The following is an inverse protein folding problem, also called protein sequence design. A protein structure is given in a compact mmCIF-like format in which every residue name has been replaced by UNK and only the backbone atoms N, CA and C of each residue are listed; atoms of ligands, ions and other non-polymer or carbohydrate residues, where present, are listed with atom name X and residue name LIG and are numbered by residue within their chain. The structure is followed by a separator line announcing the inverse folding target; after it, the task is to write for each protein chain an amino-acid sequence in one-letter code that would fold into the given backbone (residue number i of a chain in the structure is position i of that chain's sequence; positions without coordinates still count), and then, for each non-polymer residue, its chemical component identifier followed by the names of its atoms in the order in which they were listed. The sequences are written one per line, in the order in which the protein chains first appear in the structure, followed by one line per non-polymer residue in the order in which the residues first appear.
data_IF_526331777096
#
_entry.id   IF_526331777096
#
_cell.length_a   1.000
_cell.length_b   1.000
_cell.length_c   1.000
_cell.angle_alpha   90.00
_cell.angle_beta   90.00
_cell.angle_gamma   90.00
#
_symmetry.space_group_name_H-M   'P 1'
#
loop_
_entity.id
_entity.type
_entity.pdbx_description
1 polymer ?
#
# COMPACT_ATOMS: atom_id res chain seq x y z
N UNK A 1 53.12 16.33 -31.71
CA UNK A 1 52.64 14.67 -31.05
C UNK A 1 51.79 14.66 -30.36
N UNK A 2 50.53 14.44 -29.98
CA UNK A 2 49.48 13.14 -29.88
C UNK A 2 49.84 13.42 -28.46
N UNK A 3 49.03 12.93 -27.21
CA UNK A 3 47.38 12.51 -27.26
C UNK A 3 46.85 12.42 -26.01
N UNK A 4 45.51 12.48 -25.77
CA UNK A 4 44.76 12.71 -24.81
C UNK A 4 44.95 11.71 -24.14
N UNK A 5 44.73 10.98 -22.49
CA UNK A 5 43.94 9.94 -21.88
C UNK A 5 43.18 11.30 -21.09
N UNK A 6 41.89 11.24 -21.31
CA UNK A 6 40.71 11.23 -20.53
C UNK A 6 40.02 9.93 -19.99
N UNK A 7 40.00 9.60 -18.89
CA UNK A 7 38.85 8.87 -18.63
C UNK A 7 39.25 7.56 -17.14
N UNK A 8 38.77 8.27 -15.62
CA UNK A 8 38.72 7.47 -14.72
C UNK A 8 37.84 8.14 -13.61
N UNK A 9 35.96 8.05 -14.75
CA UNK A 9 35.05 8.01 -14.10
C UNK A 9 33.86 7.29 -14.58
N UNK A 10 33.75 6.09 -14.64
CA UNK A 10 32.60 5.34 -14.85
C UNK A 10 32.67 3.90 -14.38
N UNK A 11 33.03 3.79 -13.09
CA UNK A 11 33.05 2.50 -11.48
C UNK A 11 31.75 3.09 -10.79
N UNK A 12 31.15 4.06 -10.65
CA UNK A 12 30.42 4.63 -9.35
C UNK A 12 28.77 4.68 -9.90
N UNK A 13 28.68 4.57 -11.22
CA UNK A 13 27.17 4.69 -11.67
C UNK A 13 26.39 3.23 -12.22
N UNK A 14 27.09 2.14 -12.08
CA UNK A 14 26.88 0.71 -12.13
C UNK A 14 25.91 0.10 -11.47
N UNK A 15 26.39 0.80 -9.52
CA UNK A 15 26.16 0.56 -8.20
C UNK A 15 24.48 0.65 -7.58
N UNK A 16 24.24 1.75 -8.68
CA UNK A 16 22.73 2.48 -8.35
C UNK A 16 21.59 1.89 -9.29
N UNK A 17 22.17 0.77 -9.96
CA UNK A 17 21.43 -0.19 -11.17
C UNK A 17 20.67 -1.73 -10.06
N UNK A 18 21.32 -1.32 -8.72
CA UNK A 18 20.96 -2.47 -8.00
C UNK A 18 19.25 -2.43 -7.52
N UNK A 19 18.45 -2.05 -8.25
CA UNK A 19 16.89 -3.00 -8.03
C UNK A 19 16.05 -1.94 -7.91
N UNK A 20 15.45 -1.09 -8.23
CA UNK A 20 14.34 -0.54 -8.27
C UNK A 20 13.00 -0.68 -8.27
N UNK A 21 13.13 -2.10 -6.88
CA UNK A 21 11.46 -2.66 -6.45
C UNK A 21 10.93 -1.55 -5.34
N UNK A 22 9.90 -1.47 -5.80
CA UNK A 22 9.02 -0.77 -4.83
C UNK A 22 9.16 -1.23 -3.28
N UNK A 23 9.44 -0.26 -2.67
CA UNK A 23 9.59 -0.94 -0.97
C UNK A 23 8.21 -1.81 -0.85
N UNK A 24 7.41 -2.61 -0.13
CA UNK A 24 6.16 -3.61 -0.27
C UNK A 24 5.92 -3.21 1.35
N UNK A 25 4.65 -3.35 1.46
CA UNK A 25 4.09 -3.47 3.22
C UNK A 25 2.92 -4.15 3.27
N UNK A 26 2.84 -4.55 4.14
CA UNK A 26 1.00 -4.75 4.49
C UNK A 26 0.78 -3.54 5.86
N UNK A 27 -0.64 -3.44 5.83
CA UNK A 27 -1.03 -2.53 6.72
C UNK A 27 -1.53 -2.59 8.27
N UNK A 28 -1.22 -2.52 9.49
CA UNK A 28 -1.77 -2.72 10.71
C UNK A 28 -2.48 -1.25 11.08
N UNK A 29 -3.48 -1.90 11.40
CA UNK A 29 -4.53 -0.74 12.48
C UNK A 29 -4.88 -0.61 13.80
N UNK A 30 -4.00 0.19 14.32
CA UNK A 30 -4.39 0.15 15.53
C UNK A 30 -4.53 1.29 16.04
N UNK A 31 -5.50 0.94 17.52
CA UNK A 31 -5.93 2.18 18.18
C UNK A 31 -4.99 3.27 18.88
N UNK A 32 -5.59 4.04 20.01
CA UNK A 32 -4.54 5.17 20.54
C UNK A 32 -3.68 4.46 21.73
N UNK A 33 -4.17 2.97 22.19
CA UNK A 33 -3.20 2.32 23.48
C UNK A 33 -2.55 1.53 22.27
N UNK A 34 -1.84 1.33 21.85
CA UNK A 34 -1.39 0.65 20.51
C UNK A 34 -2.10 -0.74 20.34
N UNK A 35 -3.65 -1.16 20.55
CA UNK A 35 -3.94 -2.33 20.38
C UNK A 35 -4.84 -2.50 19.03
N UNK A 36 -4.58 -3.67 18.16
CA UNK A 36 -5.10 -3.79 16.77
C UNK A 36 -6.50 -3.65 17.40
N UNK A 37 -7.29 -3.00 15.98
CA UNK A 37 -8.48 -2.54 15.84
C UNK A 37 -9.07 -4.10 14.86
N UNK A 38 -9.85 -4.50 15.66
CA UNK A 38 -10.30 -6.06 15.07
C UNK A 38 -9.29 -7.17 15.05
N UNK A 39 -9.33 -7.72 13.52
CA UNK A 39 -8.19 -8.43 13.18
C UNK A 39 -6.89 -8.05 13.14
N UNK A 40 -6.68 -6.86 12.84
CA UNK A 40 -5.72 -5.94 12.48
C UNK A 40 -5.20 -5.13 11.48
N UNK A 41 -5.61 -6.52 10.59
CA UNK A 41 -5.37 -6.29 9.56
C UNK A 41 -5.94 -5.20 8.52
N UNK A 42 -5.30 -4.32 7.65
CA UNK A 42 -5.83 -3.75 6.96
C UNK A 42 -5.55 -3.72 5.33
N UNK A 43 -6.90 -4.23 5.11
CA UNK A 43 -6.90 -5.21 3.67
C UNK A 43 -8.12 -3.84 2.39
N UNK A 44 -7.61 -4.15 0.94
CA UNK A 44 -8.71 -3.63 0.38
C UNK A 44 -9.64 -4.48 0.06
N UNK A 45 -10.57 -4.08 -0.41
CA UNK A 45 -11.68 -4.78 -0.66
C UNK A 45 -12.83 -4.02 -0.70
N UNK A 46 -13.37 -4.32 -2.30
CA UNK A 46 -14.74 -3.29 -3.18
C UNK A 46 -14.46 -2.01 -3.24
N UNK A 47 -13.49 -1.95 -3.79
CA UNK A 47 -12.38 -0.34 -3.85
C UNK A 47 -12.63 0.27 -2.38
N UNK A 48 -12.23 0.25 -1.25
CA UNK A 48 -11.98 0.58 -0.44
C UNK A 48 -11.15 -0.11 0.80
N UNK A 49 -11.04 0.34 2.19
CA UNK A 49 -9.83 -0.41 2.53
C UNK A 49 -10.45 -0.61 4.50
N UNK A 50 -10.15 -1.44 4.46
CA UNK A 50 -11.32 -2.07 5.91
C UNK A 50 -10.02 -2.77 6.81
N UNK A 51 -10.23 -3.13 7.47
CA UNK A 51 -10.21 -3.75 9.17
C UNK A 51 -11.60 -4.68 9.08
N UNK A 52 -10.64 -6.18 9.34
CA UNK A 52 -11.55 -6.81 9.51
C UNK A 52 -12.30 -7.98 8.20
N UNK A 53 -12.50 -7.22 6.98
CA UNK A 53 -12.26 -7.68 5.70
C UNK A 53 -10.75 -8.33 5.24
N UNK A 54 -11.43 -9.76 4.23
CA UNK A 54 -10.33 -10.19 3.87
C UNK A 54 -9.77 -9.37 2.57
N UNK A 55 -8.90 -8.93 2.20
CA UNK A 55 -8.66 -8.97 1.09
C UNK A 55 -9.06 -9.43 -0.59
N UNK A 56 -9.74 -8.20 -1.63
CA UNK A 56 -10.63 -8.59 -2.56
C UNK A 56 -9.92 -7.54 -3.68
N UNK A 57 -8.52 -7.75 -3.29
CA UNK A 57 -7.92 -7.14 -4.74
C UNK A 57 -7.78 -7.75 -5.94
N UNK A 58 -8.08 -7.63 -7.40
CA UNK A 58 -8.35 -8.49 -8.44
C UNK A 58 -6.59 -8.97 -8.82
N UNK A 59 -6.45 -9.97 -8.76
CA UNK A 59 -5.87 -11.13 -9.98
C UNK A 59 -6.47 -11.00 -11.10
N UNK A 60 -5.70 -9.65 -12.02
CA UNK A 60 -5.70 -9.31 -13.34
C UNK A 60 -5.50 -10.52 -14.38
N UNK A 61 -6.32 -11.12 -15.31
CA UNK A 61 -6.46 -12.00 -15.90
C UNK A 61 -5.20 -12.75 -16.63
N UNK A 62 -3.95 -11.53 -16.99
CA UNK A 62 -2.84 -11.62 -17.32
C UNK A 62 -1.83 -12.13 -16.32
N UNK A 63 -2.34 -11.83 -15.26
CA UNK A 63 -1.70 -11.90 -14.42
C UNK A 63 -0.49 -13.99 -13.95
N UNK A 64 0.28 -14.41 -13.58
CA UNK A 64 0.86 -15.55 -12.87
C UNK A 64 -0.22 -15.52 -11.41
N UNK A 65 -0.82 -16.52 -11.67
CA UNK A 65 -1.68 -16.81 -10.16
C UNK A 65 -0.62 -16.95 -9.06
N UNK A 66 0.34 -17.18 -9.35
CA UNK A 66 1.15 -17.72 -8.03
C UNK A 66 2.29 -16.46 -7.65
N UNK A 67 1.76 -15.07 -8.52
CA UNK A 67 2.31 -13.75 -7.89
C UNK A 67 2.30 -13.60 -6.16
N UNK A 68 3.25 -13.06 -6.05
CA UNK A 68 2.99 -12.24 -4.20
C UNK A 68 1.72 -11.62 -4.01
N UNK A 69 1.39 -11.21 -5.20
CA UNK A 69 -0.16 -9.87 -4.79
C UNK A 69 -1.59 -10.98 -4.95
N UNK A 70 -1.01 -12.34 -5.69
CA UNK A 70 -2.45 -13.01 -5.67
C UNK A 70 -2.16 -14.06 -4.88
N UNK A 71 -1.08 -14.82 -4.49
CA UNK A 71 -0.91 -15.46 -3.28
C UNK A 71 -1.29 -15.16 -2.26
N UNK A 72 -0.93 -13.32 -1.88
CA UNK A 72 -1.53 -12.96 -0.67
C UNK A 72 -3.08 -12.60 -0.28
N UNK A 73 -3.62 -12.47 -1.73
CA UNK A 73 -4.79 -12.44 -1.72
C UNK A 73 -5.51 -13.68 -1.73
N UNK A 74 -5.29 -14.94 -2.11
CA UNK A 74 -5.66 -15.96 -2.44
C UNK A 74 -5.34 -17.02 -0.86
N UNK A 75 -3.98 -17.11 -0.61
CA UNK A 75 -3.73 -17.93 0.17
C UNK A 75 -3.04 -16.63 1.47
N UNK A 76 -2.53 -16.94 2.78
CA UNK A 76 -1.80 -15.88 3.92
C UNK A 76 -2.97 -14.95 4.25
N UNK A 77 -4.00 -15.53 4.95
CA UNK A 77 -5.32 -14.73 5.77
C UNK A 77 -5.52 -13.44 4.20
N UNK A 78 -5.03 -13.78 3.00
CA UNK A 78 -5.94 -12.59 2.72
C UNK A 78 -5.37 -11.39 2.87
N UNK A 79 -4.23 -11.27 2.91
CA UNK A 79 -3.24 -10.22 3.12
C UNK A 79 -2.81 -8.82 1.90
N UNK A 80 -3.45 -7.64 1.84
CA UNK A 80 -3.35 -6.62 1.07
C UNK A 80 -1.90 -6.19 1.27
N UNK A 81 -0.83 -6.60 -0.15
CA UNK A 81 0.36 -6.36 -0.44
C UNK A 81 -0.06 -4.83 -0.79
N UNK A 82 0.70 -3.72 -0.53
CA UNK A 82 1.23 -2.26 -1.03
C UNK A 82 2.38 -2.20 -1.50
N UNK A 83 2.55 -2.10 -2.60
CA UNK A 83 3.52 -1.27 -3.26
C UNK A 83 3.85 0.33 -3.29
N UNK A 84 4.24 0.77 -1.60
CA UNK A 84 4.62 1.83 -1.83
C UNK A 84 6.20 2.03 -1.97
N UNK A 85 5.96 3.14 -3.44
CA UNK A 85 6.75 3.65 -4.02
C UNK A 85 6.54 4.77 -3.30
N UNK A 86 7.47 5.57 -2.24
CA UNK A 86 7.19 6.89 -2.14
C UNK A 86 7.98 7.57 -2.97
N UNK A 87 7.41 7.68 -4.13
CA UNK A 87 7.76 8.52 -5.00
C UNK A 87 7.35 10.05 -4.43
N UNK A 88 8.58 10.66 -4.67
CA UNK A 88 8.38 12.11 -3.82
C UNK A 88 7.64 12.92 -4.50
N UNK A 89 6.49 12.76 -5.08
CA UNK A 89 5.40 13.41 -5.60
C UNK A 89 4.15 13.21 -4.59
N UNK A 90 3.88 12.31 -3.74
CA UNK A 90 3.29 11.98 -2.30
C UNK A 90 2.11 11.45 -2.67
N UNK A 91 2.40 10.53 -4.03
CA UNK A 91 1.20 9.77 -3.89
C UNK A 91 1.33 7.89 -3.17
N UNK A 92 0.60 7.34 -3.48
CA UNK A 92 0.47 5.97 -3.04
C UNK A 92 -0.09 4.91 -3.42
N UNK A 93 0.21 3.85 -4.03
CA UNK A 93 -0.34 2.67 -4.57
C UNK A 93 -0.54 1.10 -4.16
N UNK A 94 -1.25 0.58 -4.53
CA UNK A 94 -1.57 -0.71 -4.39
C UNK A 94 -0.24 -1.69 -5.59
N UNK A 95 0.24 -2.57 -4.93
CA UNK A 95 1.19 -3.13 -5.49
C UNK A 95 0.18 -4.41 -6.05
N UNK A 96 -0.79 -3.95 -7.12
CA UNK A 96 -1.47 -4.29 -8.21
C UNK A 96 -0.72 -4.58 -9.52
N UNK A 97 -0.89 -5.74 -10.40
CA UNK A 97 0.07 -5.95 -11.50
C UNK A 97 -1.26 -5.49 -12.94
N UNK A 98 -1.91 -4.70 -11.81
CA UNK A 98 -3.17 -4.17 -13.45
C UNK A 98 -2.34 -2.85 -13.47
N UNK A 99 -1.97 -2.36 -14.50
CA UNK A 99 -1.43 -0.94 -14.83
C UNK A 99 -0.59 -0.50 -14.66
N UNK A 100 0.43 -1.17 -13.76
CA UNK A 100 1.59 -0.67 -12.88
C UNK A 100 0.93 -0.31 -11.77
N UNK A 101 -0.25 -0.62 -10.63
CA UNK A 101 -0.12 -0.53 -9.41
C UNK A 101 -1.73 1.04 -9.83
N UNK A 102 -2.50 -0.24 -8.83
CA UNK A 102 -4.14 1.00 -8.65
C UNK A 102 -3.76 2.53 -8.13
N UNK A 103 -3.90 3.34 -8.05
CA UNK A 103 -4.16 4.50 -7.44
C UNK A 103 -4.67 4.64 -6.55
N UNK A 104 -3.88 4.93 -5.01
CA UNK A 104 -4.67 4.59 -4.07
C UNK A 104 -5.22 6.19 -3.83
N UNK A 105 -6.09 6.64 -3.10
CA UNK A 105 -7.22 8.36 -3.15
C UNK A 105 -7.62 7.78 -2.02
N UNK A 106 -7.79 9.32 -1.13
CA UNK A 106 -8.55 9.89 -0.26
C UNK A 106 -10.18 10.23 -1.17
N UNK A 107 -11.24 9.25 -0.77
CA UNK A 107 -12.46 9.81 -1.08
C UNK A 107 -12.90 11.31 -1.11
N UNK A 108 -14.33 12.07 -1.14
CA UNK A 108 -14.94 13.03 -1.01
C UNK A 108 -15.11 13.23 0.27
N UNK A 109 -15.68 12.16 0.52
CA UNK A 109 -16.37 11.19 1.70
C UNK A 109 -15.04 11.41 2.72
N UNK A 110 -13.67 11.21 2.67
CA UNK A 110 -12.67 10.86 3.38
C UNK A 110 -12.33 9.78 3.68
N UNK A 111 -12.84 8.44 2.54
CA UNK A 111 -12.72 7.29 2.34
C UNK A 111 -11.72 7.18 2.02
N UNK A 112 -10.55 6.23 2.68
CA UNK A 112 -9.38 5.29 1.97
C UNK A 112 -9.81 4.72 1.01
N UNK A 113 -9.46 4.49 -0.43
CA UNK A 113 -9.70 4.33 -1.98
C UNK A 113 -8.87 4.07 -2.78
N UNK A 114 -9.20 3.00 -3.62
CA UNK A 114 -8.13 2.70 -4.44
C UNK A 114 -9.22 2.37 -5.99
N UNK A 115 -8.07 3.12 -7.15
CA UNK A 115 -8.93 3.01 -8.42
C UNK A 115 -9.30 1.68 -9.06
N UNK A 116 -10.47 1.16 -9.69
CA UNK A 116 -10.65 0.38 -10.38
C UNK A 116 -10.63 0.96 -11.97
N UNK A 117 -10.02 0.45 -13.13
CA UNK A 117 -10.00 0.41 -14.36
C UNK A 117 -9.38 1.83 -14.26
N UNK A 118 -8.45 2.83 -13.72
CA UNK A 118 -8.02 4.05 -14.10
C UNK A 118 -8.40 5.07 -14.04
N UNK A 119 -9.89 5.15 -13.34
CA UNK A 119 -10.63 6.17 -13.10
C UNK A 119 -10.71 6.60 -11.51
N UNK A 120 -10.76 7.61 -10.65
CA UNK A 120 -10.42 8.20 -9.32
C UNK A 120 -11.94 9.08 -9.81
N UNK A 121 -13.15 8.96 -9.03
CA UNK A 121 -14.25 9.35 -9.06
C UNK A 121 -13.68 11.02 -8.70
N UNK A 122 -15.13 11.68 -8.94
CA UNK A 122 -14.86 13.46 -8.48
C UNK A 122 -14.72 13.68 -6.84
N UNK A 123 -13.82 14.54 -6.62
CA UNK A 123 -13.08 15.14 -5.27
C UNK A 123 -12.17 13.88 -4.60
N UNK A 124 -11.78 13.29 -5.32
CA UNK A 124 -10.84 12.02 -5.02
C UNK A 124 -9.56 12.62 -5.01
N UNK A 125 -8.54 12.46 -4.03
CA UNK A 125 -7.03 13.31 -3.69
C UNK A 125 -6.24 12.10 -3.95
N UNK A 126 -5.04 11.77 -4.56
CA UNK A 126 -4.08 11.20 -4.92
C UNK A 126 -2.94 11.67 -3.98
N UNK A 127 -2.69 12.80 -3.50
CA UNK A 127 -1.60 13.33 -3.02
C UNK A 127 -1.93 13.95 -1.65
N UNK A 128 -0.69 13.63 -0.75
CA UNK A 128 -1.27 14.53 0.81
C UNK A 128 -0.15 12.53 1.45
N UNK A 129 -0.20 11.71 0.67
CA UNK A 129 0.02 10.56 1.24
C UNK A 129 1.47 10.81 1.96
N UNK A 130 2.01 10.69 3.65
CA UNK A 130 3.52 10.62 3.62
C UNK A 130 3.75 9.24 4.61
N UNK A 131 4.51 9.12 4.63
CA UNK A 131 5.28 8.11 5.64
C UNK A 131 6.02 8.50 6.46
N UNK A 132 5.71 8.95 7.51
CA UNK A 132 5.99 9.29 9.16
C UNK A 132 6.30 8.28 10.30
N UNK A 133 7.34 7.98 9.68
CA UNK A 133 8.50 6.66 10.34
C UNK A 133 7.49 5.63 10.40
N UNK A 134 7.73 4.70 9.28
CA UNK A 134 6.64 3.44 9.28
C UNK A 134 4.71 3.55 9.84
N UNK A 135 4.71 5.15 9.66
CA UNK A 135 3.18 5.22 10.00
C UNK A 135 2.33 6.05 8.59
N UNK A 136 1.80 5.59 7.94
CA UNK A 136 0.95 6.35 6.09
C UNK A 136 0.07 7.19 7.24
N UNK A 137 0.18 8.24 6.98
CA UNK A 137 -0.54 9.83 7.33
C UNK A 137 -1.01 10.52 5.78
N UNK A 138 -2.21 11.10 5.72
CA UNK A 138 -2.49 11.53 4.82
C UNK A 138 -2.86 13.47 5.11
N UNK A 139 -2.17 14.27 4.67
CA UNK A 139 -1.97 15.82 5.01
C UNK A 139 -2.12 15.79 6.46
N UNK A 140 -0.47 14.91 6.64
CA UNK A 140 0.04 14.92 8.20
C UNK A 140 -1.21 14.17 9.04
N UNK A 141 -2.12 13.42 9.21
CA UNK A 141 -2.98 13.86 10.14
C UNK A 141 -3.35 12.12 9.82
N UNK A 142 -3.84 11.10 10.94
CA UNK A 142 -3.79 9.62 10.82
C UNK A 142 -5.50 9.89 10.12
N UNK A 143 -5.77 8.34 11.11
CA UNK A 143 -6.27 7.54 9.95
C UNK A 143 -7.54 7.52 11.05
N UNK A 144 -9.06 7.25 10.77
CA UNK A 144 -10.23 6.60 11.25
C UNK A 144 -10.79 5.83 11.00
N UNK A 145 -10.61 4.51 11.81
CA UNK A 145 -11.55 3.54 11.78
C UNK A 145 -12.71 4.06 11.72
N UNK A 146 -14.11 3.46 11.04
CA UNK A 146 -15.52 3.43 11.42
C UNK A 146 -16.24 1.88 11.35
N UNK A 147 -16.60 1.55 12.27
CA UNK A 147 -18.15 0.77 11.82
C UNK A 147 -18.82 0.93 10.57
N UNK A 148 -19.62 0.04 9.86
CA UNK A 148 -20.29 0.11 8.82
C UNK A 148 -21.46 -0.69 9.66
N UNK A 149 -22.62 -0.31 9.09
CA UNK A 149 -24.00 -1.10 9.57
C UNK A 149 -24.11 -2.18 8.27
N UNK A 150 -24.68 -3.46 9.63
CA UNK A 150 -24.52 -4.90 8.74
C UNK A 150 -23.16 -5.53 8.44
N UNK A 151 -22.17 -4.83 8.77
CA UNK A 151 -20.52 -5.47 8.13
C UNK A 151 -19.78 -5.94 9.99
N UNK A 152 -18.95 -7.03 9.92
CA UNK A 152 -18.51 -7.14 10.84
C UNK A 152 -16.72 -6.34 11.14
N UNK A 153 -17.19 -5.50 10.29
CA UNK A 153 -15.59 -4.64 9.34
C UNK A 153 -15.47 -3.55 9.60
N UNK A 154 -14.55 -2.69 9.59
CA UNK A 154 -14.42 -1.37 10.05
C UNK A 154 -13.53 -0.96 8.91
N UNK A 155 -14.22 0.36 8.52
CA UNK A 155 -13.78 1.00 7.25
C UNK A 155 -12.83 2.27 7.49
N UNK A 156 -11.63 2.41 6.52
CA UNK A 156 -11.15 3.51 7.15
C UNK A 156 -10.84 4.55 6.26
N UNK A 157 -10.66 5.69 7.11
CA UNK A 157 -11.26 7.24 6.63
C UNK A 157 -10.01 8.10 7.26
N UNK A 158 -9.70 9.06 6.39
CA UNK A 158 -8.24 10.37 6.62
C UNK A 158 -8.99 10.57 7.72
N UNK A 159 -8.74 11.22 9.02
CA UNK A 159 -8.83 12.16 9.96
C UNK A 159 -9.02 13.41 9.18
N UNK A 160 -8.21 13.99 8.53
CA UNK A 160 -8.22 15.10 7.90
C UNK A 160 -9.61 15.68 7.27
N UNK A 161 -10.40 14.82 6.68
CA UNK A 161 -10.90 14.78 5.50
C UNK A 161 -12.67 14.57 6.15
N UNK A 162 -12.82 13.17 7.06
CA UNK A 162 -14.15 12.97 7.65
C UNK A 162 -14.72 13.43 8.00
N UNK A 163 -16.13 13.74 8.43
CA UNK A 163 -16.66 14.37 9.05
C UNK A 163 -17.52 13.21 9.98
N UNK A 164 -17.56 12.02 10.09
CA UNK A 164 -17.55 10.76 11.18
C UNK A 164 -16.93 11.05 12.42
N UNK A 165 -18.19 10.80 13.45
CA UNK A 165 -17.76 11.28 14.86
C UNK A 165 -18.20 9.52 15.51
N UNK A 166 -18.67 8.59 14.85
CA UNK A 166 -18.64 7.21 15.33
C UNK A 166 -17.15 6.24 14.85
N UNK A 167 -16.52 6.72 15.02
CA UNK A 167 -14.91 5.95 14.68
C UNK A 167 -14.07 6.21 15.90
N UNK A 168 -12.76 5.29 15.91
CA UNK A 168 -11.94 5.59 16.48
C UNK A 168 -10.39 6.29 15.44
N UNK A 169 -9.99 6.78 16.25
CA UNK A 169 -8.77 6.98 15.74
C UNK A 169 -8.07 5.74 15.56
N UNK A 170 -6.86 5.44 14.65
CA UNK A 170 -6.09 4.87 14.33
C UNK A 170 -4.80 4.62 13.80
N UNK A 171 -3.65 4.38 14.11
CA UNK A 171 -2.74 4.91 13.29
C UNK A 171 -2.16 3.43 12.42
N UNK A 172 -2.36 3.68 11.41
CA UNK A 172 -2.08 2.78 10.60
C UNK A 172 -0.35 2.63 10.16
N UNK A 173 0.04 1.04 10.88
CA UNK A 173 0.93 1.13 11.14
C UNK A 173 1.19 0.69 9.65
N UNK A 174 2.24 0.92 9.05
CA UNK A 174 2.98 -0.06 7.54
C UNK A 174 4.09 -1.30 7.94
N UNK A 175 4.23 -2.30 7.80
CA UNK A 175 5.15 -3.05 7.87
C UNK A 175 5.69 -3.67 6.86
N UNK A 176 7.16 -3.50 6.74
CA UNK A 176 7.44 -3.77 5.58
C UNK A 176 7.61 -5.11 5.59
N UNK A 177 7.69 -5.99 4.21
CA UNK A 177 8.04 -7.07 4.09
C UNK A 177 8.71 -7.39 2.85
N UNK A 178 9.74 -8.36 3.06
CA UNK A 178 10.55 -8.35 1.73
C UNK A 178 9.97 -9.58 0.79
N UNK A 179 10.93 -9.59 -0.29
CA UNK A 179 10.45 -10.44 -1.46
C UNK A 179 11.61 -11.31 -1.17
N UNK A 180 10.62 -12.81 -1.29
CA UNK A 180 11.51 -14.00 -1.24
C UNK A 180 12.17 -14.16 -2.50
N UNK A 181 13.58 -13.56 -3.10
CA UNK A 181 14.22 -14.10 -4.36
C UNK A 181 13.69 -12.84 -5.31
N UNK A 182 14.72 -12.34 -5.87
CA UNK A 182 14.70 -12.11 -7.53
C UNK A 182 15.24 -13.50 -8.47
N UNK A 183 14.32 -14.31 -8.62
CA UNK A 183 14.59 -15.33 -10.01
C UNK A 183 14.40 -16.79 -9.16
N UNK A 184 13.25 -17.09 -8.30
CA UNK A 184 13.57 -18.19 -8.13
C UNK A 184 12.24 -18.90 -7.66
N UNK A 185 11.73 -19.96 -7.50
CA UNK A 185 10.43 -20.64 -7.51
C UNK A 185 9.49 -19.85 -6.23
N UNK A 186 8.22 -19.96 -6.39
CA UNK A 186 7.19 -18.95 -6.01
C UNK A 186 6.82 -19.84 -4.89
N UNK A 187 7.40 -20.43 -4.15
CA UNK A 187 7.02 -20.90 -2.73
C UNK A 187 7.35 -21.10 -1.74
N UNK A 188 8.06 -19.73 -1.53
CA UNK A 188 8.22 -19.07 0.33
C UNK A 188 8.38 -18.06 0.59
N UNK A 189 7.47 -17.27 1.48
CA UNK A 189 7.52 -16.09 2.28
C UNK A 189 8.08 -16.29 3.60
N UNK A 190 9.03 -15.84 4.35
CA UNK A 190 9.15 -15.63 5.52
C UNK A 190 8.91 -13.86 5.91
N UNK A 191 8.50 -14.40 7.20
CA UNK A 191 8.41 -13.09 8.16
C UNK A 191 9.55 -12.41 8.74
N UNK A 192 9.99 -10.93 8.43
CA UNK A 192 11.21 -10.42 9.47
C UNK A 192 10.96 -9.41 10.27
#
# INVERSE_FOLDING_TARGET
MKSFIVAALAANAAAQAAADFPIRYTGTGLDASGVTIKDGIINASGQRFWSGKPAQTACGRQQDPKSAVCESNDKNNKTTIFSYAPSADGSLKLDSTWGHGQKVYVAADGALAFENDGNIPEGGEVLGFLNGNDVLLFESKEWLSCPVEGEEAWQLFAQSKSSRTDCVNTTFKLNRVKETSEGGPWSAFEYI
#
